data_IF_114685068516
#
_entry.id   IF_114685068516
#
_cell.length_a   1.000
_cell.length_b   1.000
_cell.length_c   1.000
_cell.angle_alpha   90.00
_cell.angle_beta   90.00
_cell.angle_gamma   90.00
#
_symmetry.space_group_name_H-M   'P 1'
#
loop_
_entity.id
_entity.type
_entity.pdbx_description
1 polymer ?
#
# COMPACT_ATOMS: atom_id res chain seq x y z
N UNK A 1 -18.40 11.21 -0.16
CA UNK A 1 -18.92 12.54 0.94
C UNK A 1 -18.80 13.52 -0.11
N UNK A 2 -20.01 14.69 0.07
CA UNK A 2 -20.37 15.90 -0.95
C UNK A 2 -19.57 16.84 -1.21
N UNK A 3 -18.53 17.32 -0.33
CA UNK A 3 -17.40 17.63 -0.52
C UNK A 3 -16.61 17.71 -1.62
N UNK A 4 -16.25 16.49 -2.51
CA UNK A 4 -15.57 16.25 -3.56
C UNK A 4 -16.38 16.09 -4.79
N UNK A 5 -17.72 16.36 -4.92
CA UNK A 5 -17.83 16.25 -5.85
C UNK A 5 -18.29 17.69 -6.41
N UNK A 6 -18.13 18.56 -6.25
CA UNK A 6 -17.61 19.99 -6.61
C UNK A 6 -16.21 20.21 -7.63
N UNK A 7 -15.52 19.63 -7.40
CA UNK A 7 -14.23 19.78 -7.61
C UNK A 7 -13.91 19.17 -9.26
N UNK A 8 -14.35 19.74 -10.14
CA UNK A 8 -13.89 19.09 -11.57
C UNK A 8 -12.75 18.31 -11.91
N UNK A 9 -11.60 19.06 -11.37
CA UNK A 9 -10.03 18.49 -11.30
C UNK A 9 -10.25 17.28 -11.09
N UNK A 10 -10.81 17.04 -9.86
CA UNK A 10 -10.57 15.42 -8.64
C UNK A 10 -11.16 14.83 -9.42
N UNK A 11 -12.50 15.24 -10.21
CA UNK A 11 -13.68 14.28 -10.64
C UNK A 11 -12.45 13.44 -11.84
N UNK A 12 -12.30 14.51 -12.84
CA UNK A 12 -11.07 13.95 -13.66
C UNK A 12 -10.37 12.87 -13.79
N UNK A 13 -9.35 13.44 -12.41
CA UNK A 13 -8.17 12.84 -11.94
C UNK A 13 -8.89 11.30 -11.83
N UNK A 14 -9.49 11.31 -10.95
CA UNK A 14 -10.26 9.80 -10.38
C UNK A 14 -11.32 9.02 -11.40
N UNK A 15 -11.68 9.30 -12.56
CA UNK A 15 -11.93 8.79 -14.05
C UNK A 15 -10.86 8.32 -14.57
N UNK A 16 -9.81 9.21 -14.79
CA UNK A 16 -8.79 8.36 -15.59
C UNK A 16 -7.85 7.79 -14.74
N UNK A 17 -7.12 7.74 -13.38
CA UNK A 17 -7.42 6.90 -12.77
C UNK A 17 -7.91 5.54 -12.07
N UNK A 18 -9.03 5.25 -12.59
CA UNK A 18 -10.12 4.24 -12.26
C UNK A 18 -10.07 3.46 -13.58
N UNK A 19 -10.43 4.52 -14.55
CA UNK A 19 -10.24 3.87 -16.20
C UNK A 19 -8.89 3.48 -16.72
N UNK A 20 -7.64 3.49 -15.87
CA UNK A 20 -6.00 3.01 -15.91
C UNK A 20 -6.64 1.57 -15.32
N UNK A 21 -7.16 1.19 -14.42
CA UNK A 21 -6.77 0.16 -13.77
C UNK A 21 -8.30 -0.72 -14.70
N UNK A 22 -9.21 -0.21 -14.78
CA UNK A 22 -10.21 -0.89 -15.66
C UNK A 22 -10.02 -1.64 -16.78
N UNK A 23 -10.15 -2.62 -17.06
CA UNK A 23 -9.38 -3.94 -17.59
C UNK A 23 -8.20 -4.68 -17.25
N UNK A 24 -7.65 -4.14 -16.33
CA UNK A 24 -6.40 -4.62 -15.72
C UNK A 24 -6.56 -6.03 -15.08
N UNK A 25 -6.50 -6.87 -15.20
CA UNK A 25 -6.65 -8.28 -14.89
C UNK A 25 -5.69 -8.92 -14.17
N UNK A 26 -5.20 -9.84 -13.04
CA UNK A 26 -4.46 -10.19 -12.41
C UNK A 26 -4.37 -11.00 -11.07
N UNK A 27 -4.36 -12.15 -10.73
CA UNK A 27 -4.61 -13.01 -10.02
C UNK A 27 -4.50 -12.62 -8.55
N UNK A 28 -3.09 -11.42 -8.46
CA UNK A 28 -3.04 -10.62 -6.71
C UNK A 28 -3.75 -9.55 -7.11
N UNK A 29 -4.77 -8.73 -7.76
CA UNK A 29 -5.14 -7.66 -7.58
C UNK A 29 -6.50 -7.94 -7.90
N UNK A 30 -7.09 -7.06 -7.38
CA UNK A 30 -8.72 -6.84 -6.98
C UNK A 30 -9.31 -6.00 -8.72
N UNK A 31 -9.43 -6.95 -9.23
CA UNK A 31 -10.40 -6.52 -10.62
C UNK A 31 -11.16 -5.29 -10.72
N UNK A 32 -11.17 -4.25 -11.12
CA UNK A 32 -12.17 -3.08 -11.47
C UNK A 32 -13.10 -3.32 -12.55
N UNK A 33 -14.31 -3.42 -12.67
CA UNK A 33 -15.10 -3.93 -13.28
C UNK A 33 -15.68 -2.65 -14.39
N UNK A 34 -16.31 -1.66 -13.43
CA UNK A 34 -16.79 -0.31 -14.14
C UNK A 34 -16.27 0.66 -13.11
N UNK A 35 -16.57 2.00 -13.67
CA UNK A 35 -16.16 3.14 -12.96
C UNK A 35 -17.30 3.98 -13.71
N UNK A 36 -18.13 4.61 -12.82
CA UNK A 36 -19.43 5.58 -13.14
C UNK A 36 -20.01 6.23 -12.23
N UNK A 37 -20.57 7.57 -12.62
CA UNK A 37 -21.44 8.44 -11.71
C UNK A 37 -22.76 8.39 -11.76
N UNK A 38 -23.53 8.46 -10.92
CA UNK A 38 -25.22 8.70 -10.93
C UNK A 38 -25.45 9.45 -10.07
N UNK A 39 -26.64 11.04 -10.51
CA UNK A 39 -26.82 11.83 -9.48
C UNK A 39 -25.62 12.62 -8.76
N UNK A 40 -24.24 12.60 -9.35
CA UNK A 40 -23.34 13.08 -8.52
C UNK A 40 -22.80 12.28 -8.02
N UNK A 41 -22.73 10.94 -7.56
CA UNK A 41 -22.40 10.16 -7.16
C UNK A 41 -21.53 9.09 -7.95
N UNK A 42 -20.04 9.34 -7.28
CA UNK A 42 -18.98 8.34 -8.18
C UNK A 42 -19.12 7.33 -7.57
N UNK A 43 -18.99 5.97 -8.59
CA UNK A 43 -18.48 4.36 -7.94
C UNK A 43 -17.86 4.00 -8.69
N UNK A 44 -17.68 2.76 -8.02
CA UNK A 44 -16.47 1.93 -8.91
C UNK A 44 -16.78 0.61 -8.03
N UNK A 45 -17.12 -0.19 -9.51
CA UNK A 45 -17.79 -1.77 -9.42
C UNK A 45 -16.70 -2.72 -9.65
N UNK A 46 -15.84 -3.28 -8.40
CA UNK A 46 -15.22 -3.99 -8.65
C UNK A 46 -15.43 -5.43 -7.86
N UNK A 47 -14.52 -6.68 -8.23
CA UNK A 47 -14.34 -7.65 -7.76
C UNK A 47 -14.88 -7.98 -5.78
N UNK A 48 -15.75 -8.82 -5.47
CA UNK A 48 -15.88 -8.96 -3.74
C UNK A 48 -14.98 -10.35 -4.03
N UNK A 49 -13.86 -10.02 -2.98
CA UNK A 49 -13.16 -10.74 -2.62
C UNK A 49 -13.55 -11.08 -0.48
N UNK A 50 -13.99 -12.61 -0.60
CA UNK A 50 -14.37 -12.83 0.86
C UNK A 50 -12.77 -13.13 1.41
N UNK A 51 -12.72 -12.41 2.54
CA UNK A 51 -11.55 -12.66 3.16
C UNK A 51 -11.24 -11.41 4.14
N UNK A 52 -10.13 -11.48 4.48
CA UNK A 52 -9.64 -10.23 5.90
C UNK A 52 -8.75 -9.37 5.11
N UNK A 53 -8.36 -8.31 5.38
CA UNK A 53 -7.14 -7.35 5.07
C UNK A 53 -6.27 -7.92 6.04
N UNK A 54 -4.97 -7.62 5.35
CA UNK A 54 -3.62 -8.04 5.52
C UNK A 54 -3.34 -7.29 6.85
N UNK A 55 -3.96 -6.12 7.11
CA UNK A 55 -3.92 -5.08 8.40
C UNK A 55 -4.50 -6.56 9.75
N UNK A 56 -6.05 -6.87 9.45
CA UNK A 56 -6.91 -7.46 10.36
C UNK A 56 -5.79 -9.05 10.43
N UNK A 57 -5.22 -9.22 9.84
CA UNK A 57 -4.70 -10.39 9.90
C UNK A 57 -3.69 -10.51 11.09
N UNK A 58 -2.53 -9.58 10.91
CA UNK A 58 -1.57 -9.48 11.79
C UNK A 58 -1.78 -8.54 13.18
N UNK A 59 -2.96 -7.77 13.02
CA UNK A 59 -3.63 -7.63 14.75
C UNK A 59 -3.76 -9.44 15.17
N UNK A 60 -4.51 -10.02 14.71
CA UNK A 60 -5.02 -11.14 15.20
C UNK A 60 -3.85 -12.35 15.85
N UNK A 61 -2.97 -12.23 14.43
CA UNK A 61 -1.52 -13.35 14.92
C UNK A 61 -0.19 -12.19 15.49
N UNK A 62 -0.65 -11.21 16.14
CA UNK A 62 0.55 -10.13 16.32
C UNK A 62 1.34 -9.87 15.66
N UNK A 63 2.06 -11.44 15.03
CA UNK A 63 3.19 -11.51 13.84
C UNK A 63 2.79 -12.63 12.65
N UNK A 64 4.07 -12.79 12.15
CA UNK A 64 3.40 -13.86 10.91
C UNK A 64 4.76 -14.15 10.62
N UNK A 65 4.85 -15.80 10.77
CA UNK A 65 5.71 -16.47 10.41
C UNK A 65 6.82 -16.44 9.40
N UNK A 66 8.49 -16.04 9.33
CA UNK A 66 8.45 -15.50 7.82
C UNK A 66 8.24 -16.48 7.10
N UNK A 67 7.89 -17.89 6.89
CA UNK A 67 7.72 -18.79 5.73
C UNK A 67 6.29 -18.07 4.55
N UNK A 68 5.47 -17.76 5.87
CA UNK A 68 4.11 -16.89 5.43
C UNK A 68 4.20 -15.86 5.05
N UNK A 69 4.99 -14.88 5.86
CA UNK A 69 5.15 -13.70 5.19
C UNK A 69 6.03 -13.56 3.98
N UNK A 70 6.73 -14.36 3.22
CA UNK A 70 7.50 -14.27 2.28
C UNK A 70 6.36 -14.79 1.21
N UNK A 71 5.65 -15.86 1.84
CA UNK A 71 4.21 -16.69 0.91
C UNK A 71 3.54 -15.22 0.03
N UNK A 72 2.96 -14.46 1.44
CA UNK A 72 2.16 -12.75 0.72
C UNK A 72 3.12 -12.30 0.06
N UNK A 73 3.99 -11.68 0.67
CA UNK A 73 5.01 -10.77 -0.38
C UNK A 73 5.44 -11.32 -1.16
N UNK A 74 5.54 -12.55 -1.74
CA UNK A 74 5.47 -13.04 -3.30
C UNK A 74 4.71 -12.36 -4.15
N UNK A 75 3.12 -12.77 -3.99
CA UNK A 75 1.87 -12.69 -4.16
C UNK A 75 1.57 -11.35 -4.80
N UNK A 76 2.16 -10.31 -3.47
CA UNK A 76 2.01 -8.59 -3.43
C UNK A 76 2.78 -8.39 -4.76
N UNK A 77 4.12 -8.63 -4.90
CA UNK A 77 4.81 -8.23 -5.63
C UNK A 77 4.70 -8.75 -6.95
N UNK A 78 4.28 -10.26 -7.33
CA UNK A 78 3.37 -10.57 -8.44
C UNK A 78 2.83 -9.48 -8.82
N UNK A 79 1.03 -9.30 -8.01
CA UNK A 79 0.72 -8.43 -8.44
C UNK A 79 1.04 -6.64 -8.96
N UNK A 80 1.93 -6.38 -8.25
CA UNK A 80 2.53 -5.18 -8.57
C UNK A 80 3.39 -5.34 -9.69
N UNK A 81 4.75 -6.04 -10.10
CA UNK A 81 5.19 -6.41 -11.47
C UNK A 81 4.16 -6.25 -12.59
N UNK A 82 2.98 -7.16 -12.40
CA UNK A 82 2.17 -6.72 -13.45
C UNK A 82 1.47 -5.22 -13.47
N UNK A 83 1.43 -4.71 -12.68
CA UNK A 83 0.47 -3.05 -12.60
C UNK A 83 1.56 -2.76 -13.20
N UNK A 84 3.21 -2.53 -13.00
CA UNK A 84 4.20 -1.92 -13.36
C UNK A 84 4.65 -1.92 -15.11
N UNK A 85 4.54 -2.98 -15.50
CA UNK A 85 4.55 -3.29 -16.58
C UNK A 85 3.20 -2.54 -17.58
N UNK A 86 2.19 -2.40 -17.07
CA UNK A 86 1.13 -1.69 -17.38
C UNK A 86 1.47 -0.33 -17.12
N UNK A 87 2.63 0.47 -16.52
CA UNK A 87 2.78 1.90 -16.30
C UNK A 87 1.60 2.76 -15.04
N UNK A 88 0.74 1.33 -14.61
CA UNK A 88 -0.04 1.75 -13.03
C UNK A 88 0.54 1.25 -11.83
N UNK A 89 0.94 2.61 -11.30
CA UNK A 89 1.70 2.30 -9.83
C UNK A 89 0.72 2.80 -8.65
N UNK A 90 0.62 2.14 -7.69
CA UNK A 90 0.40 1.71 -6.19
C UNK A 90 -0.37 3.28 -5.63
N UNK A 91 1.33 3.65 -5.48
CA UNK A 91 1.29 4.83 -4.35
C UNK A 91 0.88 4.58 -3.09
N UNK A 92 0.15 3.79 -2.83
CA UNK A 92 -0.47 3.75 -1.11
C UNK A 92 -0.89 1.86 -0.80
N UNK A 93 0.99 1.35 -0.65
CA UNK A 93 0.98 -0.18 -0.68
C UNK A 93 1.28 -0.08 0.93
N UNK A 94 -0.23 -1.01 1.68
CA UNK A 94 0.13 -1.10 2.93
C UNK A 94 -1.20 -2.08 3.49
N UNK A 95 -0.63 -2.63 4.65
CA UNK A 95 -1.36 -4.16 4.93
C UNK A 95 -3.27 -3.86 4.74
N UNK A 96 -3.85 -2.54 5.21
CA UNK A 96 -5.24 -2.48 4.90
C UNK A 96 -5.69 -2.45 3.49
N UNK A 97 -4.92 -2.34 2.08
CA UNK A 97 -5.27 -2.33 0.68
C UNK A 97 -4.66 -3.90 0.48
N UNK A 98 -4.25 -4.92 0.98
CA UNK A 98 -3.95 -6.24 1.06
C UNK A 98 -5.25 -6.89 1.35
N UNK A 99 -5.46 -7.94 1.00
CA UNK A 99 -6.86 -9.08 1.10
C UNK A 99 -6.22 -10.50 1.41
N UNK A 100 -6.50 -11.51 1.99
CA UNK A 100 -6.22 -12.42 2.02
C UNK A 100 -7.66 -13.23 2.08
N UNK A 101 -8.36 -14.16 1.39
CA UNK A 101 -9.26 -14.76 1.19
C UNK A 101 -9.38 -16.35 1.79
N UNK A 102 -10.35 -16.17 2.09
CA UNK A 102 -10.72 -18.15 2.79
C UNK A 102 -9.63 -18.95 2.46
N UNK A 103 -9.07 -18.86 1.34
CA UNK A 103 -8.23 -20.26 0.47
C UNK A 103 -7.14 -19.88 0.31
N UNK A 104 -6.52 -18.40 0.88
CA UNK A 104 -5.19 -18.16 1.31
C UNK A 104 -4.42 -17.22 0.21
N UNK A 105 -5.55 -16.60 -0.97
CA UNK A 105 -5.14 -16.41 -2.23
C UNK A 105 -4.77 -14.86 -1.90
N UNK A 106 -3.86 -14.11 -2.19
CA UNK A 106 -3.70 -12.61 -1.60
C UNK A 106 -3.83 -11.55 -2.97
N UNK A 107 -4.39 -10.48 -2.92
CA UNK A 107 -5.10 -9.84 -3.95
C UNK A 107 -4.88 -8.14 -3.26
N UNK A 108 -4.20 -7.35 -3.85
CA UNK A 108 -3.74 -5.93 -3.57
C UNK A 108 -4.99 -5.48 -4.12
N UNK A 109 -5.64 -4.27 -3.70
CA UNK A 109 -6.90 -3.62 -3.76
C UNK A 109 -6.59 -1.81 -3.54
N UNK A 110 -7.03 -1.39 -4.09
CA UNK A 110 -7.26 0.34 -4.20
C UNK A 110 -6.34 0.90 -4.82
N UNK A 111 -6.14 0.55 -5.79
CA UNK A 111 -4.47 1.22 -6.84
C UNK A 111 -4.82 2.42 -7.25
N UNK A 112 -4.44 3.22 -6.21
CA UNK A 112 -4.15 4.87 -6.72
C UNK A 112 -5.33 5.80 -6.68
N UNK A 113 -6.62 5.26 -6.80
CA UNK A 113 -7.41 5.99 -6.60
C UNK A 113 -7.98 6.70 -5.92
N UNK A 114 -7.48 6.72 -4.60
CA UNK A 114 -7.81 7.49 -3.75
C UNK A 114 -6.71 9.05 -3.27
N UNK A 115 -5.20 8.94 -4.05
CA UNK A 115 -4.45 9.61 -3.69
C UNK A 115 -4.40 10.65 -4.23
N UNK A 116 -5.42 11.21 -5.54
CA UNK A 116 -6.06 12.76 -6.22
C UNK A 116 -6.44 12.83 -5.51
N UNK A 117 -7.76 11.92 -4.50
CA UNK A 117 -8.01 13.12 -3.16
C UNK A 117 -7.20 13.97 -2.44
N UNK A 118 -5.94 13.75 -2.11
CA UNK A 118 -4.84 14.11 -1.20
C UNK A 118 -3.89 15.16 -1.61
N UNK A 119 -3.69 15.74 -2.63
CA UNK A 119 -2.91 16.48 -3.05
C UNK A 119 -2.62 17.69 -2.51
N UNK A 120 -3.82 17.78 -1.69
CA UNK A 120 -3.93 19.18 -0.98
C UNK A 120 -3.85 18.64 0.97
N UNK A 121 -2.98 18.75 1.40
CA UNK A 121 -3.37 18.66 3.10
C UNK A 121 -2.48 17.22 3.56
N UNK A 122 -1.49 17.33 4.48
CA UNK A 122 -1.10 15.89 5.43
C UNK A 122 -1.94 15.88 6.47
N UNK A 123 -3.31 16.76 6.71
CA UNK A 123 -4.17 16.69 7.83
C UNK A 123 -5.12 16.18 7.82
N UNK A 124 -5.23 15.18 6.74
CA UNK A 124 -6.44 14.79 7.34
C UNK A 124 -6.38 12.92 7.91
N UNK A 125 -7.88 12.61 8.56
CA UNK A 125 -7.35 11.43 9.86
C UNK A 125 -7.48 10.06 9.19
N UNK A 126 -7.51 10.10 7.63
CA UNK A 126 -7.23 8.90 7.20
C UNK A 126 -5.97 8.62 6.23
N UNK A 127 -5.40 9.88 6.33
CA UNK A 127 -3.88 10.21 6.26
C UNK A 127 -2.58 9.88 7.36
N UNK A 128 -3.49 9.44 8.44
CA UNK A 128 -2.78 9.46 9.70
C UNK A 128 -1.96 7.67 9.79
N UNK A 129 -2.78 7.14 9.21
CA UNK A 129 -2.32 5.31 8.93
C UNK A 129 -1.30 4.87 7.89
N UNK A 130 -1.36 5.88 6.55
CA UNK A 130 -0.61 5.76 5.18
C UNK A 130 0.67 6.14 5.76
N UNK A 131 0.50 7.20 6.61
CA UNK A 131 2.30 7.67 6.68
C UNK A 131 3.14 6.79 7.08
N UNK A 132 2.85 5.68 7.86
CA UNK A 132 3.74 4.74 8.17
C UNK A 132 4.49 3.69 7.30
N UNK A 133 3.88 4.16 5.95
CA UNK A 133 4.60 3.28 4.81
C UNK A 133 5.18 4.28 3.73
N UNK A 134 4.66 5.59 3.67
CA UNK A 134 5.14 6.37 2.04
C UNK A 134 6.74 6.27 2.21
N UNK A 135 7.08 6.15 0.93
CA UNK A 135 8.49 6.79 0.37
C UNK A 135 8.86 7.57 0.53
N UNK A 136 10.31 7.55 1.10
CA UNK A 136 10.91 9.08 0.99
C UNK A 136 10.30 10.43 0.03
N UNK A 137 10.34 9.52 -1.18
CA UNK A 137 9.93 11.05 -2.53
C UNK A 137 8.59 11.17 -2.06
N UNK A 138 7.53 10.64 -1.47
CA UNK A 138 6.46 10.70 -1.32
C UNK A 138 6.08 11.51 0.13
N UNK A 139 6.71 11.65 0.56
CA UNK A 139 7.19 12.77 1.86
C UNK A 139 8.06 13.83 1.47
N UNK A 140 8.56 13.57 0.65
CA UNK A 140 9.15 15.25 0.38
C UNK A 140 8.49 15.83 -0.77
N UNK A 141 7.03 15.19 -1.05
CA UNK A 141 5.94 15.55 -2.12
C UNK A 141 6.66 15.43 -3.60
N UNK A 142 7.58 14.46 -3.92
CA UNK A 142 8.25 14.48 -5.09
C UNK A 142 7.37 13.01 -5.56
N UNK A 143 7.89 13.51 -6.96
CA UNK A 143 7.19 12.42 -8.14
C UNK A 143 7.42 10.60 -7.60
N UNK A 144 6.34 9.95 -7.47
CA UNK A 144 6.18 8.21 -7.15
C UNK A 144 6.21 7.56 -8.43
N UNK A 145 7.38 6.23 -8.48
CA UNK A 145 7.08 5.73 -9.31
C UNK A 145 6.86 4.18 -8.68
N UNK A 146 7.77 3.18 -9.97
CA UNK A 146 7.12 1.69 -9.46
C UNK A 146 8.24 1.54 -8.09
N UNK A 147 9.20 2.41 -7.77
CA UNK A 147 10.16 1.84 -6.40
C UNK A 147 9.20 2.87 -5.57
N UNK A 148 8.32 3.26 -5.43
CA UNK A 148 7.77 3.85 -4.19
C UNK A 148 6.77 2.89 -3.73
N UNK A 149 6.21 1.79 -4.59
CA UNK A 149 5.48 0.77 -4.24
C UNK A 149 6.42 -0.34 -3.67
N UNK A 150 7.71 -0.65 -4.33
CA UNK A 150 8.37 -1.24 -3.75
C UNK A 150 8.71 -1.13 -2.19
N UNK A 151 9.29 0.21 -2.02
CA UNK A 151 9.64 0.90 -0.27
C UNK A 151 8.29 0.59 0.73
N UNK A 152 7.07 0.71 0.39
CA UNK A 152 5.96 0.53 0.77
C UNK A 152 5.85 -1.25 1.07
N UNK A 153 6.32 -1.92 0.38
CA UNK A 153 6.16 -3.17 0.29
C UNK A 153 7.14 -3.78 1.34
N UNK A 154 8.29 -3.38 1.42
CA UNK A 154 9.30 -3.58 2.73
C UNK A 154 8.75 -3.19 3.95
N UNK A 155 8.18 -1.99 3.71
CA UNK A 155 7.70 -1.63 5.49
C UNK A 155 6.39 -2.50 5.42
N UNK A 156 5.84 -2.87 4.53
CA UNK A 156 4.53 -4.10 5.01
C UNK A 156 5.70 -5.45 5.25
N UNK A 157 5.65 -5.64 4.97
CA UNK A 157 6.86 -6.93 4.88
C UNK A 157 7.63 -7.17 6.33
N UNK A 158 8.07 -6.21 6.89
CA UNK A 158 9.05 -5.47 8.22
C UNK A 158 7.81 -5.85 9.08
N UNK A 159 6.24 -5.25 9.10
CA UNK A 159 5.35 -5.45 9.73
C UNK A 159 4.88 -6.19 9.89
N UNK A 160 4.27 -7.56 8.87
CA UNK A 160 3.96 -8.58 9.07
C UNK A 160 5.48 -9.77 9.61
N UNK A 161 6.35 -9.23 9.78
CA UNK A 161 7.56 -10.66 10.37
C UNK A 161 7.48 -9.96 12.32
N UNK A 162 7.51 -9.16 12.38
CA UNK A 162 7.45 -7.81 13.27
C UNK A 162 5.80 -7.82 14.50
N UNK A 163 4.95 -7.57 13.55
CA UNK A 163 3.75 -6.89 14.14
C UNK A 163 3.73 -5.60 14.22
N UNK A 164 5.16 -4.97 14.08
CA UNK A 164 4.82 -3.34 14.46
C UNK A 164 5.44 -2.57 13.40
N UNK A 165 4.88 -1.35 12.98
CA UNK A 165 5.93 -0.68 11.74
C UNK A 165 7.37 -0.14 12.43
N UNK A 166 8.40 -0.41 11.54
CA UNK A 166 9.66 0.15 11.81
C UNK A 166 9.98 1.83 12.33
N UNK A 167 8.84 2.96 11.64
CA UNK A 167 8.87 4.40 12.57
C UNK A 167 7.62 4.43 13.02
N UNK A 168 7.48 5.33 14.58
CA UNK A 168 6.13 5.78 14.76
C UNK A 168 6.65 7.16 15.88
N UNK A 169 5.40 7.95 15.85
CA UNK A 169 6.10 9.19 16.45
C UNK A 169 4.73 10.16 16.98
N UNK A 170 4.85 11.24 17.72
CA UNK A 170 3.96 11.70 18.06
C UNK A 170 3.10 12.88 17.01
N UNK A 171 3.09 12.66 15.69
CA UNK A 171 3.02 13.23 14.62
C UNK A 171 3.07 12.46 13.65
N UNK A 172 2.12 12.35 12.47
CA UNK A 172 2.62 12.52 10.76
C UNK A 172 3.72 12.68 10.02
N UNK A 173 4.40 14.50 10.80
CA UNK A 173 5.37 15.15 9.93
C UNK A 173 6.54 14.15 10.80
N UNK A 174 6.24 13.52 12.09
CA UNK A 174 7.88 13.05 12.55
C UNK A 174 7.99 11.88 11.84
N UNK A 175 7.10 10.97 11.81
CA UNK A 175 7.35 9.65 11.19
C UNK A 175 7.44 10.27 9.77
N UNK A 176 6.94 10.83 8.96
CA UNK A 176 7.06 11.35 7.27
C UNK A 176 8.95 11.43 7.25
N UNK A 177 9.80 12.35 8.62
CA UNK A 177 10.93 12.91 8.88
C UNK A 177 11.61 11.21 8.41
N UNK A 178 11.15 10.47 9.77
CA UNK A 178 12.29 9.33 9.82
C UNK A 178 12.36 8.69 8.38
N UNK A 179 11.02 8.47 7.91
CA UNK A 179 10.87 7.87 6.36
C UNK A 179 12.04 8.56 5.34
N UNK A 180 12.31 9.65 5.90
CA UNK A 180 13.53 10.73 4.49
C UNK A 180 15.05 10.21 5.33
N UNK A 181 15.07 10.22 6.54
CA UNK A 181 16.33 10.80 7.37
C UNK A 181 16.94 9.32 7.99
N UNK A 182 16.31 8.09 8.59
CA UNK A 182 16.79 7.12 9.33
C UNK A 182 16.65 5.43 8.44
N UNK A 183 17.27 5.43 8.86
CA UNK A 183 17.65 3.93 8.08
C UNK A 183 16.46 2.97 9.16
N UNK A 184 15.86 1.84 7.78
CA UNK A 184 14.78 0.69 8.53
C UNK A 184 15.96 -0.25 9.15
N UNK A 185 15.39 -0.49 10.65
CA UNK A 185 15.78 -1.73 11.22
C UNK A 185 16.07 -2.77 10.64
N UNK A 186 17.27 -3.97 10.65
CA UNK A 186 16.69 -5.27 10.08
C UNK A 186 15.46 -5.94 11.18
N UNK A 187 14.53 -6.61 10.13
CA UNK A 187 13.71 -7.47 11.06
C UNK A 187 14.10 -8.13 12.36
N UNK A 188 15.54 -9.15 12.02
CA UNK A 188 16.08 -9.64 13.16
C UNK A 188 16.37 -9.38 14.27
N UNK A 189 16.51 -7.88 14.09
CA UNK A 189 16.69 -7.78 15.61
C UNK A 189 15.76 -6.68 16.47
N UNK A 190 14.55 -7.40 15.56
CA UNK A 190 13.41 -7.38 16.57
C UNK A 190 12.78 -8.98 16.88
N UNK A 191 13.17 -9.97 15.96
CA UNK A 191 12.27 -11.10 15.82
C UNK A 191 13.77 -11.95 15.44
N UNK A 192 14.27 -12.22 16.78
CA UNK A 192 15.53 -13.29 16.63
C UNK A 192 15.75 -14.56 14.95
N UNK A 193 14.23 -15.02 15.79
CA UNK A 193 14.25 -16.06 14.40
C UNK A 193 14.07 -15.79 12.88
N UNK A 194 14.13 -14.32 12.55
CA UNK A 194 14.07 -14.03 11.17
C UNK A 194 15.66 -14.57 9.99
N UNK A 195 15.32 -14.94 9.17
CA UNK A 195 17.23 -15.36 8.59
C UNK A 195 17.41 -14.15 7.73
N UNK A 196 19.00 -13.76 7.90
CA UNK A 196 19.18 -12.45 7.41
C UNK A 196 18.97 -12.41 5.99
N UNK A 197 18.49 -13.38 5.29
CA UNK A 197 18.33 -13.19 3.73
C UNK A 197 17.15 -12.70 3.70
N UNK A 198 16.11 -12.29 4.80
CA UNK A 198 14.95 -12.02 4.90
C UNK A 198 15.44 -10.27 4.94
N UNK A 199 16.33 -10.27 5.84
CA UNK A 199 16.71 -8.94 6.43
C UNK A 199 17.40 -7.88 5.07
N UNK A 200 17.78 -9.03 4.31
CA UNK A 200 18.37 -8.21 3.69
C UNK A 200 17.21 -7.28 2.22
N UNK A 201 16.50 -8.65 1.61
CA UNK A 201 15.31 -8.00 0.78
C UNK A 201 14.93 -6.84 1.88
N UNK A 202 14.29 -6.23 2.94
CA UNK A 202 13.83 -6.08 3.54
C UNK A 202 14.43 -4.56 3.52
N UNK A 203 15.75 -4.36 3.98
CA UNK A 203 16.66 -3.49 3.47
C UNK A 203 16.85 -2.72 1.99
N UNK A 204 17.09 -4.45 1.01
CA UNK A 204 16.95 -3.49 -0.01
C UNK A 204 15.88 -2.84 -0.45
N UNK A 205 14.58 -3.23 -0.15
CA UNK A 205 13.37 -2.65 -0.46
C UNK A 205 13.21 -1.39 0.01
N UNK A 206 13.72 -0.85 0.82
CA UNK A 206 13.70 0.37 1.92
C UNK A 206 14.71 1.08 1.52
N UNK A 207 15.96 0.69 0.55
CA UNK A 207 17.42 2.25 0.20
C UNK A 207 16.60 2.97 0.43
N UNK A 208 17.14 4.24 0.68
CA UNK A 208 16.83 5.95 0.26
C UNK A 208 17.95 6.25 -0.78
N UNK A 209 17.10 6.51 -2.10
CA UNK A 209 18.39 7.40 -3.06
C UNK A 209 17.90 9.16 -2.90
#
# INVERSE_FOLDING_TARGET
KSEFSEDKTFVSKFRAEAQSVAGFTHPNVVNVYDVGDENGVYYIVMELVEGITLKKYIEKRGKIPFKEAVSIAIQVANGLDAAHKHNIVHRDIKPQNIIISKEGKVKVTDFGIAKVASSSTINSSSTMGSVHYISPEQARGGYSDARSDIYSLGITIFEMLTGTVPFDGDSTVAVAVQHIQDEIPAPSTVVADIPLSIDRIVIKCTQKK
#
